data_IF_000983927151
#
_entry.id   IF_000983927151
#
_cell.length_a   1.000
_cell.length_b   1.000
_cell.length_c   1.000
_cell.angle_alpha   90.00
_cell.angle_beta   90.00
_cell.angle_gamma   90.00
#
_symmetry.space_group_name_H-M   'P 1'
#
loop_
_entity.id
_entity.type
_entity.pdbx_description
1 polymer ?
#
# COMPACT_ATOMS: atom_id res chain seq x y z
N UNK A 1 41.00 -6.39 -0.99
CA UNK A 1 39.93 -5.80 -1.40
C UNK A 1 38.90 -7.46 -2.00
N UNK A 2 39.57 -7.72 -2.70
CA UNK A 2 38.29 -9.00 -3.58
C UNK A 2 37.37 -9.55 -2.41
N UNK A 3 37.99 -10.13 -1.25
CA UNK A 3 37.16 -10.32 -0.41
C UNK A 3 36.15 -10.37 0.25
N UNK A 4 36.71 -9.00 0.56
CA UNK A 4 35.28 -7.56 0.96
C UNK A 4 34.13 -6.99 0.25
N UNK A 5 34.22 -7.00 -1.17
CA UNK A 5 33.34 -6.60 -2.02
C UNK A 5 32.71 -8.23 -2.41
N UNK A 6 33.33 -9.69 -2.10
CA UNK A 6 32.44 -10.98 -2.22
C UNK A 6 31.33 -10.77 -0.50
N UNK A 7 32.06 -10.45 0.63
CA UNK A 7 30.86 -10.36 1.71
C UNK A 7 30.09 -9.19 1.52
N UNK A 8 29.99 -8.26 1.09
CA UNK A 8 28.76 -7.27 0.77
C UNK A 8 28.35 -7.85 -0.26
N UNK A 9 28.95 -8.68 -1.21
CA UNK A 9 27.44 -9.22 -2.16
C UNK A 9 26.75 -9.91 -1.63
N UNK A 10 27.27 -10.71 -0.57
CA UNK A 10 26.27 -12.26 0.18
C UNK A 10 25.70 -11.60 0.87
N UNK A 11 25.90 -10.90 1.81
CA UNK A 11 24.89 -9.95 2.59
C UNK A 11 23.29 -9.48 2.36
N UNK A 12 23.87 -8.35 0.69
CA UNK A 12 22.94 -7.94 -0.20
C UNK A 12 21.87 -8.79 -0.53
N UNK A 13 22.37 -10.46 -0.79
CA UNK A 13 21.61 -11.55 -1.03
C UNK A 13 20.76 -11.64 0.06
N UNK A 14 20.98 -12.13 1.20
CA UNK A 14 20.54 -12.55 2.24
C UNK A 14 19.57 -11.51 2.43
N UNK A 15 19.36 -10.65 2.31
CA UNK A 15 18.96 -9.22 2.83
C UNK A 15 17.90 -9.35 1.85
N UNK A 16 18.16 -9.70 0.51
CA UNK A 16 17.26 -9.65 -0.88
C UNK A 16 16.21 -10.71 -0.27
N UNK A 17 16.76 -11.81 -0.20
CA UNK A 17 16.02 -13.03 0.30
C UNK A 17 14.78 -12.74 1.35
N UNK A 18 15.36 -12.24 2.56
CA UNK A 18 14.77 -12.01 3.62
C UNK A 18 13.07 -11.37 3.26
N UNK A 19 13.45 -10.27 2.69
CA UNK A 19 12.59 -9.44 2.40
C UNK A 19 11.88 -9.60 1.43
N UNK A 20 11.78 -10.85 0.27
CA UNK A 20 11.35 -11.20 -0.61
C UNK A 20 10.23 -12.74 0.12
N UNK A 21 10.94 -13.07 1.06
CA UNK A 21 10.22 -13.82 1.86
C UNK A 21 8.86 -13.31 2.86
N UNK A 22 9.52 -12.07 3.54
CA UNK A 22 8.22 -11.25 4.15
C UNK A 22 7.65 -10.47 3.48
N UNK A 23 7.79 -10.20 2.26
CA UNK A 23 6.57 -9.34 1.22
C UNK A 23 5.41 -10.26 0.59
N UNK A 24 6.01 -11.97 0.85
CA UNK A 24 4.88 -12.71 0.07
C UNK A 24 3.97 -13.39 1.45
N UNK A 25 4.66 -13.48 2.64
CA UNK A 25 3.94 -13.42 4.01
C UNK A 25 2.74 -12.80 4.00
N UNK A 26 3.29 -11.14 4.15
CA UNK A 26 2.23 -10.33 4.46
C UNK A 26 1.37 -10.44 3.22
N UNK A 27 1.00 -10.44 1.82
CA UNK A 27 0.62 -10.57 0.89
C UNK A 27 -0.57 -11.27 1.00
N UNK A 28 0.31 -12.68 1.36
CA UNK A 28 -0.88 -13.67 1.77
C UNK A 28 -1.94 -13.42 3.08
N UNK A 29 -1.01 -12.87 4.28
CA UNK A 29 -2.02 -12.30 5.15
C UNK A 29 -2.78 -11.10 5.15
N UNK A 30 -2.37 -10.27 3.97
CA UNK A 30 -3.72 -9.47 4.17
C UNK A 30 -4.99 -9.94 2.76
N UNK A 31 -4.43 -11.31 2.24
CA UNK A 31 -5.49 -11.89 1.19
C UNK A 31 -6.10 -12.55 1.91
N UNK A 32 -5.72 -13.31 3.21
CA UNK A 32 -6.48 -13.88 3.77
C UNK A 32 -7.40 -12.95 4.61
N UNK A 33 -7.07 -11.61 5.19
CA UNK A 33 -7.96 -11.14 5.79
C UNK A 33 -9.12 -10.59 4.87
N UNK A 34 -8.87 -9.90 3.61
CA UNK A 34 -9.50 -9.88 2.72
C UNK A 34 -10.41 -10.81 2.32
N UNK A 35 -10.29 -11.90 2.47
CA UNK A 35 -11.22 -13.30 2.19
C UNK A 35 -12.00 -13.62 3.70
N UNK A 36 -11.49 -13.71 4.38
CA UNK A 36 -12.48 -14.06 5.72
C UNK A 36 -13.31 -12.46 5.89
N UNK A 37 -13.05 -11.75 5.48
CA UNK A 37 -13.69 -10.26 5.94
C UNK A 37 -14.83 -10.49 4.66
N UNK A 38 -14.77 -10.75 3.71
CA UNK A 38 -15.64 -11.34 2.92
C UNK A 38 -16.69 -12.31 3.13
N UNK A 39 -16.26 -13.24 3.69
CA UNK A 39 -17.22 -14.26 4.15
C UNK A 39 -17.96 -14.21 5.15
N UNK A 40 -17.32 -13.32 6.36
CA UNK A 40 -18.25 -12.89 7.88
C UNK A 40 -18.85 -11.79 7.46
N UNK A 41 -18.94 -11.30 6.25
CA UNK A 41 -19.58 -9.49 6.28
C UNK A 41 -21.50 -10.38 6.53
N UNK A 42 -21.42 -9.61 7.97
CA UNK A 42 -22.83 -9.54 8.31
C UNK A 42 -23.81 -8.05 7.70
N UNK A 43 -23.10 -7.00 7.91
CA UNK A 43 -23.58 -5.95 7.09
C UNK A 43 -22.45 -4.53 6.45
N UNK A 44 -22.86 -4.61 5.30
CA UNK A 44 -22.02 -3.75 4.20
C UNK A 44 -21.91 -2.39 4.46
N UNK A 45 -22.79 -1.94 5.42
CA UNK A 45 -23.35 -0.17 5.84
C UNK A 45 -21.92 0.02 7.05
N UNK A 46 -21.30 -0.89 7.59
CA UNK A 46 -20.48 -0.47 8.58
C UNK A 46 -19.15 0.31 7.75
N UNK A 47 -19.09 1.76 8.00
CA UNK A 47 -18.03 2.75 7.72
C UNK A 47 -16.65 2.23 7.54
N UNK A 48 -16.77 2.14 9.47
CA UNK A 48 -15.12 1.41 9.53
C UNK A 48 -14.68 0.69 8.64
N UNK A 49 -15.80 -0.72 8.47
CA UNK A 49 -15.57 -1.84 8.02
C UNK A 49 -14.96 -1.63 6.76
N UNK A 50 -15.62 -0.77 5.81
CA UNK A 50 -15.22 -0.11 4.66
C UNK A 50 -14.06 0.61 4.66
N UNK A 51 -13.44 1.64 5.59
CA UNK A 51 -12.49 2.11 5.97
C UNK A 51 -11.37 1.23 6.07
N UNK A 52 -11.35 0.35 7.02
CA UNK A 52 -10.66 -1.14 7.04
C UNK A 52 -10.37 -1.65 5.60
N UNK A 53 -11.01 -2.22 4.99
CA UNK A 53 -10.56 -2.85 3.38
C UNK A 53 -10.28 -2.07 2.36
N UNK A 54 -10.18 -0.67 2.28
CA UNK A 54 -9.73 0.18 1.66
C UNK A 54 -8.16 0.22 1.87
N UNK A 55 -8.00 0.41 3.31
CA UNK A 55 -6.46 0.14 3.84
C UNK A 55 -5.86 -1.42 3.69
N UNK A 56 -6.40 -2.06 4.01
CA UNK A 56 -6.06 -3.47 3.57
C UNK A 56 -5.57 -3.63 1.97
N UNK A 57 -6.74 -3.62 0.97
CA UNK A 57 -6.32 -3.05 -0.12
C UNK A 57 -5.04 -2.42 -0.60
N UNK A 58 -5.37 -1.65 -0.05
CA UNK A 58 -4.08 -0.69 -0.46
C UNK A 58 -2.98 -1.03 -0.15
N UNK A 59 -2.71 -1.92 1.34
CA UNK A 59 -1.67 -2.66 1.49
C UNK A 59 -1.50 -4.33 0.95
N UNK A 60 -2.22 -4.59 0.19
CA UNK A 60 -2.31 -5.69 -0.43
C UNK A 60 -1.20 -5.21 -1.55
N UNK A 61 -1.99 -4.60 -2.84
CA UNK A 61 -1.49 -3.66 -3.64
C UNK A 61 -0.05 -3.49 -3.53
N UNK A 62 0.27 -2.79 -2.21
CA UNK A 62 1.60 -1.84 -2.14
C UNK A 62 2.52 -3.27 -1.94
N UNK A 63 2.19 -4.23 -1.34
CA UNK A 63 2.66 -5.77 -1.13
C UNK A 63 2.98 -6.29 -2.15
N UNK A 64 2.17 -6.32 -3.12
CA UNK A 64 2.20 -6.79 -4.82
C UNK A 64 3.17 -6.15 -5.55
N UNK A 65 3.29 -4.66 -5.66
CA UNK A 65 4.45 -4.00 -6.33
C UNK A 65 5.47 -4.51 -5.28
N UNK A 66 5.88 -4.67 -3.93
CA UNK A 66 7.10 -4.85 -3.01
C UNK A 66 7.82 -6.00 -3.98
N UNK A 67 6.66 -7.52 -3.98
CA UNK A 67 7.00 -8.31 -4.55
C UNK A 67 7.66 -8.66 -5.90
N UNK A 68 7.18 -7.36 -6.85
CA UNK A 68 7.22 -7.83 -8.16
C UNK A 68 8.96 -7.46 -7.88
N UNK A 69 9.15 -6.01 -7.36
CA UNK A 69 10.18 -4.81 -7.35
C UNK A 69 11.38 -5.88 -6.89
N UNK A 70 11.10 -6.95 -5.56
CA UNK A 70 11.60 -7.43 -4.81
C UNK A 70 12.59 -8.96 -5.64
N UNK A 71 11.38 -9.54 -6.88
CA UNK A 71 11.90 -10.95 -7.06
C UNK A 71 12.12 -10.33 -8.72
N UNK A 72 12.01 -9.26 -9.09
CA UNK A 72 13.27 -8.71 -10.38
C UNK A 72 14.52 -8.34 -9.80
N UNK A 73 14.78 -7.59 -8.29
CA UNK A 73 15.98 -7.87 -8.46
C UNK A 73 16.79 -8.94 -7.95
N UNK A 74 16.13 -9.88 -7.11
CA UNK A 74 16.68 -11.24 -7.20
C UNK A 74 17.14 -11.98 -8.43
N UNK A 75 16.54 -12.13 -9.50
CA UNK A 75 16.27 -12.81 -10.47
C UNK A 75 17.34 -11.99 -11.79
N UNK A 76 17.45 -11.00 -11.90
CA UNK A 76 18.10 -9.89 -12.66
C UNK A 76 18.96 -9.13 -12.21
N UNK A 77 19.21 -8.55 -10.94
CA UNK A 77 19.64 -7.82 -10.17
C UNK A 77 19.77 -6.32 -9.99
N UNK A 78 20.16 -5.44 -9.18
CA UNK A 78 19.50 -4.68 -9.20
C UNK A 78 19.62 -3.02 -10.25
N UNK A 79 20.17 -3.53 -11.24
CA UNK A 79 21.17 -2.45 -12.24
C UNK A 79 21.06 -3.08 -13.91
N UNK A 80 20.30 -4.40 -13.78
CA UNK A 80 19.71 -5.20 -15.25
C UNK A 80 18.01 -4.59 -15.76
N UNK A 81 17.67 -4.15 -14.90
CA UNK A 81 16.33 -3.65 -14.55
C UNK A 81 16.51 -2.42 -15.78
N UNK A 82 15.22 -1.66 -17.04
CA UNK A 82 15.44 -0.88 -17.30
C UNK A 82 15.03 0.21 -16.36
N UNK A 83 15.81 1.94 -16.66
CA UNK A 83 15.81 2.07 -15.79
C UNK A 83 13.70 2.80 -15.57
N UNK A 84 13.08 2.78 -16.91
CA UNK A 84 12.00 3.02 -16.72
C UNK A 84 10.94 1.87 -15.99
N UNK A 85 11.42 0.39 -15.47
CA UNK A 85 11.28 -0.07 -14.82
C UNK A 85 11.15 0.17 -13.23
N UNK A 86 12.45 0.42 -13.22
CA UNK A 86 12.52 1.12 -11.69
C UNK A 86 11.90 2.38 -11.53
N UNK A 87 11.98 3.20 -12.21
CA UNK A 87 10.61 4.74 -12.33
C UNK A 87 9.31 4.28 -11.94
N UNK A 88 8.50 3.71 -12.95
CA UNK A 88 7.14 3.00 -13.09
C UNK A 88 7.15 2.35 -11.71
N UNK A 89 7.75 1.00 -11.14
CA UNK A 89 7.49 0.87 -9.56
C UNK A 89 7.69 1.15 -8.90
N UNK A 90 8.85 1.97 -8.76
CA UNK A 90 8.21 3.03 -7.36
C UNK A 90 7.86 4.10 -7.46
N UNK A 91 7.03 4.82 -8.49
CA UNK A 91 6.02 5.44 -8.13
C UNK A 91 4.66 5.05 -7.83
N UNK A 92 4.53 3.59 -8.60
CA UNK A 92 3.73 3.05 -7.53
C UNK A 92 3.66 2.57 -6.55
N UNK A 93 4.70 2.39 -5.96
CA UNK A 93 5.20 2.06 -4.46
C UNK A 93 4.77 3.20 -3.36
N UNK A 94 5.53 3.95 -3.99
CA UNK A 94 5.22 5.67 -3.12
C UNK A 94 3.73 6.07 -3.18
N UNK A 95 2.82 5.78 -4.64
CA UNK A 95 1.62 5.92 -4.85
C UNK A 95 0.36 5.32 -3.88
N UNK A 96 1.13 3.89 -3.57
CA UNK A 96 0.33 2.95 -2.60
C UNK A 96 0.80 3.35 -1.39
N UNK A 97 2.10 3.32 -0.82
CA UNK A 97 1.93 3.74 0.36
C UNK A 97 1.38 4.67 0.74
N UNK A 98 1.59 6.10 0.20
CA UNK A 98 1.01 7.23 0.59
C UNK A 98 -0.50 7.15 0.54
N UNK A 99 -1.38 6.11 0.24
CA UNK A 99 -2.74 5.70 0.05
C UNK A 99 -2.66 5.07 1.00
N UNK A 100 -1.89 4.45 2.21
CA UNK A 100 -2.25 3.73 3.28
C UNK A 100 -2.25 4.49 4.58
N UNK A 101 -1.43 5.95 4.21
CA UNK A 101 -1.29 6.81 5.54
C UNK A 101 -2.74 7.44 4.98
N UNK A 102 -3.21 8.10 4.16
CA UNK A 102 -4.32 8.55 3.98
C UNK A 102 -5.11 7.96 4.33
N UNK A 103 -5.17 6.66 3.98
CA UNK A 103 -6.47 5.59 5.13
C UNK A 103 -6.29 5.80 6.39
N UNK A 104 -5.00 5.68 7.01
CA UNK A 104 -4.99 6.04 8.39
C UNK A 104 -5.63 7.28 8.58
N UNK A 105 -5.52 8.48 8.38
CA UNK A 105 -5.87 9.67 8.75
C UNK A 105 -7.57 9.86 8.45
N UNK A 106 -8.20 9.23 7.41
CA UNK A 106 -9.40 8.64 7.11
C UNK A 106 -10.46 8.03 7.89
N UNK A 107 -9.81 6.83 8.68
CA UNK A 107 -9.91 6.45 9.51
C UNK A 107 -10.01 7.08 10.96
N UNK A 108 -8.74 7.93 11.27
CA UNK A 108 -9.01 8.88 12.75
C UNK A 108 -10.11 9.65 12.49
N UNK A 109 -10.26 10.30 11.32
CA UNK A 109 -11.44 11.20 10.80
C UNK A 109 -12.90 10.77 11.05
N UNK A 110 -12.60 9.61 10.79
CA UNK A 110 -13.87 9.23 11.04
C UNK A 110 -14.42 8.92 12.25
N UNK A 111 -13.71 7.70 13.16
CA UNK A 111 -14.01 8.06 14.59
C UNK A 111 -13.79 9.45 15.46
N UNK A 112 -13.45 10.50 15.28
CA UNK A 112 -13.36 11.67 15.18
C UNK A 112 -15.14 12.62 14.81
N UNK A 113 -15.29 12.31 13.98
CA UNK A 113 -16.41 12.89 13.33
C UNK A 113 -17.67 12.15 14.13
N UNK A 114 -17.47 10.67 14.41
CA UNK A 114 -18.47 9.84 15.21
C UNK A 114 -18.44 10.57 16.44
N UNK A 115 -17.50 11.05 17.29
CA UNK A 115 -17.40 11.29 18.67
C UNK A 115 -18.06 12.95 18.51
N UNK A 116 -17.53 13.95 17.66
CA UNK A 116 -17.64 15.16 17.95
C UNK A 116 -18.99 15.71 17.39
N UNK A 117 -19.45 14.94 16.24
CA UNK A 117 -20.81 15.32 15.28
C UNK A 117 -21.47 14.19 15.56
N UNK A 118 -21.92 13.62 16.79
CA UNK A 118 -22.46 12.07 16.21
C UNK A 118 -24.82 12.68 16.63
N UNK A 119 -24.60 13.97 16.23
CA UNK A 119 -26.25 14.49 16.07
C UNK A 119 -26.34 14.81 15.01
N UNK A 120 -25.32 14.73 14.33
CA UNK A 120 -25.10 15.41 12.19
C UNK A 120 -24.77 13.97 11.83
N UNK A 121 -26.04 13.13 11.54
CA UNK A 121 -26.14 12.06 10.87
C UNK A 121 -25.18 12.51 9.11
N UNK A 122 -25.03 14.01 8.58
CA UNK A 122 -24.86 13.65 7.05
C UNK A 122 -23.38 14.17 7.11
N UNK A 123 -22.91 14.00 8.36
CA UNK A 123 -21.22 13.91 8.58
C UNK A 123 -20.64 12.22 8.68
N UNK A 124 -21.44 11.68 8.80
CA UNK A 124 -21.23 10.12 9.26
C UNK A 124 -21.77 9.44 8.04
N UNK A 125 -22.20 10.22 6.86
CA UNK A 125 -22.87 8.72 5.79
C UNK A 125 -22.06 8.70 5.36
N UNK A 126 -22.51 7.33 4.90
CA UNK A 126 -21.89 6.12 4.20
C UNK A 126 -21.64 7.10 2.64
N UNK A 127 -22.25 7.54 1.57
CA UNK A 127 -22.09 7.91 0.69
C UNK A 127 -20.55 9.04 0.83
N UNK A 128 -20.41 9.97 1.60
CA UNK A 128 -19.48 11.29 1.88
C UNK A 128 -17.98 10.81 2.45
N UNK A 129 -17.90 9.39 2.74
CA UNK A 129 -16.80 8.51 2.94
C UNK A 129 -16.40 7.61 2.07
N UNK A 130 -17.26 7.44 1.04
CA UNK A 130 -16.55 7.14 -0.27
C UNK A 130 -16.28 7.82 -1.13
N UNK A 131 -16.84 8.93 -1.14
CA UNK A 131 -16.40 9.82 -1.87
C UNK A 131 -14.99 10.50 -1.33
N UNK A 132 -14.75 10.44 0.15
CA UNK A 132 -13.54 10.85 0.87
C UNK A 132 -12.16 9.65 0.23
N UNK A 133 -12.83 8.56 0.59
CA UNK A 133 -11.71 7.54 0.05
C UNK A 133 -11.52 7.60 -1.73
N UNK A 134 -12.31 7.85 -2.64
CA UNK A 134 -12.12 8.41 -3.77
C UNK A 134 -11.14 9.13 -3.89
N UNK A 135 -11.43 10.48 -3.31
CA UNK A 135 -10.30 11.91 -3.48
C UNK A 135 -9.38 11.46 -3.32
N UNK A 136 -9.36 10.70 -1.44
CA UNK A 136 -7.70 10.08 -1.32
C UNK A 136 -6.91 9.52 -2.63
N UNK A 137 -7.53 8.61 -3.03
CA UNK A 137 -6.79 8.18 -3.89
C UNK A 137 -6.33 8.82 -5.18
N UNK A 138 -7.36 9.79 -5.78
CA UNK A 138 -6.93 10.93 -6.73
C UNK A 138 -5.52 11.63 -6.13
N UNK A 139 -5.77 11.80 -4.94
CA UNK A 139 -4.93 13.17 -4.36
C UNK A 139 -3.42 12.28 -4.76
N UNK A 140 -3.61 11.11 -4.30
CA UNK A 140 -2.57 10.33 -3.92
C UNK A 140 -1.13 10.57 -5.17
N UNK A 141 -2.12 9.85 -6.20
CA UNK A 141 -1.76 10.01 -7.44
C UNK A 141 -1.21 11.43 -7.98
N UNK A 142 -2.24 12.52 -7.87
CA UNK A 142 -1.87 14.21 -8.24
C UNK A 142 -0.44 14.58 -7.89
N UNK A 143 -0.21 14.10 -6.28
CA UNK A 143 0.70 14.85 -5.47
C UNK A 143 2.21 14.28 -5.94
N UNK A 144 2.35 12.84 -6.33
CA UNK A 144 3.24 11.95 -6.79
C UNK A 144 3.69 12.11 -7.86
N UNK A 145 2.94 12.13 -9.07
CA UNK A 145 2.91 12.32 -10.75
C UNK A 145 3.80 13.57 -11.11
N UNK A 146 3.87 14.59 -10.81
CA UNK A 146 4.86 15.36 -11.09
C UNK A 146 6.71 15.25 -10.83
N UNK A 147 6.86 14.97 -9.98
CA UNK A 147 8.20 13.86 -10.03
C UNK A 147 8.92 13.33 -11.12
N UNK A 148 7.69 12.70 -11.78
CA UNK A 148 7.77 11.47 -13.02
C UNK A 148 7.71 12.41 -14.31
N UNK A 149 7.34 13.35 -14.34
CA UNK A 149 7.68 14.15 -15.63
C UNK A 149 8.60 15.31 -15.69
N UNK A 150 9.30 15.80 -14.88
CA UNK A 150 10.28 16.42 -14.47
C UNK A 150 11.71 15.49 -14.66
N UNK A 151 11.94 14.21 -14.89
CA UNK A 151 12.99 13.44 -14.86
C UNK A 151 12.73 12.92 -16.47
#
# INVERSE_FOLDING_TARGET
MYKYSRRTANIATIIGVINWCLNFTALLLFLAIIIIGIKHRRDLRDISLVLTYNTCFAALVTCLVSAVMTTSNLSNGFLTSNFTFCCVWGLLYDIFQCSIYHSYYLQAFYRLCRVVFYKKKSLVSYSFFIMLVIGQWSFSIIILLPPFFLN
#
